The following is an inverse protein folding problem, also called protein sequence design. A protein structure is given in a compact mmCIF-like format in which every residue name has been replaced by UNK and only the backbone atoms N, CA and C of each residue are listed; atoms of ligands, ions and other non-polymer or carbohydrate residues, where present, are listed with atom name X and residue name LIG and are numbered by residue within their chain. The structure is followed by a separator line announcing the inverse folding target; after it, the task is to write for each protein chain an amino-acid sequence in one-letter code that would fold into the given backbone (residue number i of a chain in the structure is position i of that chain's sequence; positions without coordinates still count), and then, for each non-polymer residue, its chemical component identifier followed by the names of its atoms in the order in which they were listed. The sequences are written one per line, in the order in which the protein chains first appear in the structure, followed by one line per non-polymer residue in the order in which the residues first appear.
data_IF_739156349242
#
_entry.id   IF_739156349242
#
_cell.length_a   1.000
_cell.length_b   1.000
_cell.length_c   1.000
_cell.angle_alpha   90.00
_cell.angle_beta   90.00
_cell.angle_gamma   90.00
#
_symmetry.space_group_name_H-M   'P 1'
#
loop_
_entity.id
_entity.type
_entity.pdbx_description
1 polymer ?
#
# COMPACT_ATOMS: atom_id res chain seq x y z
N UNK A 1 10.31 -1.04 20.93
CA UNK A 1 10.33 -0.70 19.55
C UNK A 1 9.63 0.21 19.70
N UNK A 2 10.19 1.13 18.42
CA UNK A 2 9.38 2.50 18.28
C UNK A 2 8.30 1.83 17.20
N UNK A 3 7.10 2.59 16.91
CA UNK A 3 6.31 2.49 16.12
C UNK A 3 6.57 2.86 15.00
N UNK A 4 6.45 2.13 13.85
CA UNK A 4 6.49 3.64 12.09
C UNK A 4 5.44 3.86 12.07
N UNK A 5 5.17 4.69 11.83
CA UNK A 5 3.96 5.40 10.66
C UNK A 5 3.98 5.62 9.34
N UNK A 6 3.19 4.54 8.52
CA UNK A 6 3.19 5.20 7.12
C UNK A 6 1.65 6.30 6.67
N UNK A 7 1.66 7.19 6.02
CA UNK A 7 0.64 7.95 5.56
C UNK A 7 0.37 7.59 4.47
N UNK A 8 -0.32 6.74 4.52
CA UNK A 8 -1.46 6.43 2.97
C UNK A 8 -1.80 7.86 2.36
N UNK A 9 -1.21 7.87 1.28
CA UNK A 9 -2.04 9.29 0.55
C UNK A 9 -2.28 8.43 -0.61
N UNK A 10 -2.40 7.10 -0.78
CA UNK A 10 -2.92 6.54 -2.19
C UNK A 10 -3.49 6.99 -3.28
N UNK A 11 -4.95 7.44 -3.73
CA UNK A 11 -5.21 8.28 -4.71
C UNK A 11 -5.60 9.36 -4.34
N UNK A 12 -6.19 10.05 -3.10
CA UNK A 12 -6.37 11.10 -2.57
C UNK A 12 -5.73 12.51 -2.99
N UNK A 13 -4.62 12.15 -3.86
CA UNK A 13 -4.43 13.10 -4.69
C UNK A 13 -5.17 13.89 -5.79
N UNK A 14 -5.86 12.91 -5.72
CA UNK A 14 -7.15 13.24 -6.72
C UNK A 14 -6.10 14.16 -8.86
N UNK A 15 -5.53 13.01 -9.33
CA UNK A 15 -4.55 13.44 -9.85
C UNK A 15 -3.66 14.60 -10.11
N UNK A 16 -3.79 15.50 -8.85
CA UNK A 16 -2.81 16.61 -8.69
C UNK A 16 -1.62 16.55 -7.89
N UNK A 17 -0.74 17.22 -8.49
CA UNK A 17 0.66 17.32 -8.27
C UNK A 17 0.82 18.20 -6.90
N UNK A 18 -0.04 19.55 -7.07
CA UNK A 18 -0.30 20.06 -6.21
C UNK A 18 -0.71 20.21 -4.86
N UNK A 19 -2.09 19.09 -5.03
CA UNK A 19 -2.75 18.59 -3.36
C UNK A 19 -1.69 17.11 -3.24
N UNK A 20 -0.95 16.19 -4.19
CA UNK A 20 -0.14 15.20 -3.54
C UNK A 20 1.04 16.20 -2.30
N UNK A 21 2.01 17.11 -2.96
CA UNK A 21 2.64 17.94 -2.28
C UNK A 21 1.85 18.33 -1.19
N UNK A 22 0.81 18.65 -0.79
CA UNK A 22 -0.15 19.64 0.22
C UNK A 22 0.08 18.34 1.31
N UNK A 23 -0.67 17.23 1.13
CA UNK A 23 -0.77 15.96 1.33
C UNK A 23 0.85 15.11 2.10
N UNK A 24 1.95 15.56 1.42
CA UNK A 24 3.31 15.48 1.82
C UNK A 24 3.25 16.11 3.03
N UNK A 25 3.41 17.56 3.39
CA UNK A 25 3.25 18.42 3.93
C UNK A 25 2.49 18.12 5.17
N UNK A 26 1.51 17.56 5.13
CA UNK A 26 0.57 17.22 6.51
C UNK A 26 0.91 16.27 7.05
N UNK A 27 1.49 15.41 6.03
CA UNK A 27 2.05 14.03 6.79
C UNK A 27 3.46 13.80 7.31
N UNK A 28 4.63 15.28 7.32
CA UNK A 28 5.13 15.46 7.87
C UNK A 28 5.38 16.20 9.04
N UNK A 29 4.19 17.03 8.66
CA UNK A 29 4.13 17.81 9.80
C UNK A 29 3.13 17.18 10.97
N UNK A 30 2.73 16.16 10.69
CA UNK A 30 1.88 14.82 11.79
C UNK A 30 2.85 13.72 12.17
N UNK A 31 4.31 14.06 11.84
CA UNK A 31 5.10 12.97 12.39
C UNK A 31 5.42 11.53 11.52
N UNK A 32 4.87 11.11 10.21
CA UNK A 32 4.84 9.97 9.91
C UNK A 32 5.95 9.93 9.47
N UNK A 33 6.76 8.68 9.48
CA UNK A 33 7.92 7.66 9.26
C UNK A 33 8.23 7.91 7.66
N UNK A 34 6.97 7.45 7.04
CA UNK A 34 6.76 7.51 5.34
C UNK A 34 5.08 7.72 5.01
N UNK A 35 5.70 8.27 3.54
CA UNK A 35 4.15 8.51 2.80
C UNK A 35 3.88 7.25 2.48
N UNK A 36 2.80 6.63 1.73
CA UNK A 36 2.78 5.96 1.03
C UNK A 36 1.57 6.45 -0.40
N UNK A 37 1.43 5.80 -1.77
CA UNK A 37 1.08 5.64 -2.51
C UNK A 37 0.65 4.07 -3.06
N UNK A 38 -0.17 4.57 -4.67
CA UNK A 38 -0.24 2.87 -5.22
C UNK A 38 -0.02 3.55 -6.81
N UNK A 39 0.62 2.09 -7.43
CA UNK A 39 0.92 2.59 -9.17
C UNK A 39 0.22 0.76 -9.40
N UNK A 40 -0.43 1.52 -10.31
CA UNK A 40 -1.11 0.39 -11.58
C UNK A 40 -0.79 0.53 -13.03
N UNK A 41 -1.18 -0.39 -13.59
CA UNK A 41 -1.06 -0.11 -14.67
C UNK A 41 -2.82 -0.88 -14.97
N UNK A 42 -3.71 0.42 -16.38
CA UNK A 42 -5.05 0.06 -15.28
C UNK A 42 -5.05 -1.30 -16.71
N UNK A 43 -4.94 -1.25 -17.83
CA UNK A 43 -5.29 -2.51 -18.64
C UNK A 43 -4.98 -3.59 -17.95
N UNK A 44 -4.08 -4.21 -17.11
CA UNK A 44 -3.27 -5.12 -16.39
C UNK A 44 -4.41 -5.35 -15.22
N UNK A 45 -4.96 -4.68 -14.51
CA UNK A 45 -5.68 -4.30 -13.31
C UNK A 45 -6.93 -4.76 -13.46
N UNK A 46 -7.38 -3.85 -14.20
CA UNK A 46 -8.61 -4.04 -14.53
C UNK A 46 -9.17 -4.72 -15.53
N UNK A 47 -9.88 -5.54 -16.26
CA UNK A 47 -11.16 -6.19 -17.33
C UNK A 47 -11.77 -4.39 -17.79
N UNK A 48 -12.05 -4.80 -19.77
CA UNK A 48 -12.21 -3.79 -19.78
C UNK A 48 -13.86 -3.19 -20.22
N UNK A 49 -14.31 -4.38 -19.72
CA UNK A 49 -15.84 -4.17 -19.29
C UNK A 49 -15.98 -3.77 -17.98
N UNK A 50 -15.04 -3.73 -16.70
CA UNK A 50 -14.86 -2.37 -15.96
C UNK A 50 -14.36 -0.89 -16.23
N UNK A 51 -13.21 -1.22 -16.85
CA UNK A 51 -12.93 0.10 -17.86
C UNK A 51 -13.97 0.80 -18.06
N UNK A 52 -15.11 0.41 -19.19
CA UNK A 52 -15.78 1.12 -20.39
C UNK A 52 -17.00 1.33 -19.39
N UNK A 53 -17.43 0.59 -17.97
CA UNK A 53 -18.66 0.66 -17.68
C UNK A 53 -18.71 1.89 -16.88
N UNK A 54 -20.30 2.54 -16.95
CA UNK A 54 -20.37 3.94 -16.17
C UNK A 54 -19.83 4.23 -15.31
N UNK A 55 -19.56 5.33 -15.12
CA UNK A 55 -18.91 6.05 -13.51
C UNK A 55 -18.96 7.56 -13.81
N UNK A 56 -19.29 8.69 -13.44
CA UNK A 56 -20.09 9.59 -13.00
C UNK A 56 -18.75 10.06 -12.38
N UNK A 57 -17.90 11.01 -12.76
CA UNK A 57 -16.49 11.88 -12.32
C UNK A 57 -16.05 13.02 -13.14
N UNK A 58 -15.12 13.72 -12.22
CA UNK A 58 -14.52 15.15 -12.98
C UNK A 58 -13.81 14.62 -14.22
N UNK A 59 -13.25 13.60 -14.27
CA UNK A 59 -12.59 13.45 -15.47
C UNK A 59 -13.36 12.86 -16.93
N UNK A 60 -14.54 12.57 -16.37
CA UNK A 60 -15.44 11.69 -17.35
C UNK A 60 -16.35 10.83 -16.63
N UNK A 61 -17.43 9.95 -18.25
CA UNK A 61 -18.35 9.51 -17.79
C UNK A 61 -18.17 8.04 -17.51
N UNK A 62 -16.94 7.45 -17.57
CA UNK A 62 -16.47 5.72 -17.65
C UNK A 62 -15.03 6.12 -16.30
N UNK A 63 -15.75 4.28 -15.58
CA UNK A 63 -14.09 4.04 -14.89
C UNK A 63 -13.62 4.37 -15.36
N UNK A 64 -13.03 4.35 -16.56
CA UNK A 64 -11.67 4.40 -17.30
C UNK A 64 -11.19 6.20 -17.13
N UNK A 65 -12.08 6.57 -17.32
CA UNK A 65 -11.80 7.98 -17.46
C UNK A 65 -11.41 8.62 -15.81
N UNK A 66 -12.15 8.05 -15.07
CA UNK A 66 -11.60 8.52 -13.30
C UNK A 66 -10.66 8.19 -13.19
N UNK A 67 -10.25 6.89 -13.47
CA UNK A 67 -9.19 6.19 -13.14
C UNK A 67 -7.62 6.49 -13.90
N UNK A 68 -7.77 6.64 -14.86
CA UNK A 68 -6.84 7.59 -16.04
C UNK A 68 -6.60 9.33 -14.82
N UNK A 69 -7.74 9.81 -14.69
CA UNK A 69 -7.92 11.05 -14.28
C UNK A 69 -7.10 10.89 -12.85
N UNK A 70 -6.90 9.88 -11.93
CA UNK A 70 -6.28 9.77 -10.57
C UNK A 70 -4.78 9.45 -10.66
N UNK A 71 -4.23 8.82 -11.85
CA UNK A 71 -3.18 8.38 -12.19
C UNK A 71 -1.89 9.59 -12.14
N UNK A 72 -0.82 9.23 -11.51
CA UNK A 72 0.30 10.11 -11.89
C UNK A 72 1.65 9.62 -12.99
N UNK A 73 1.95 10.89 -13.52
CA UNK A 73 2.72 10.62 -14.61
C UNK A 73 4.07 10.45 -14.09
N UNK A 74 5.31 9.70 -15.13
CA UNK A 74 6.27 9.72 -14.45
C UNK A 74 7.37 10.49 -13.87
N UNK A 75 7.09 11.64 -14.95
CA UNK A 75 7.47 13.07 -13.95
C UNK A 75 7.06 13.77 -13.39
N UNK A 76 5.62 13.34 -12.49
CA UNK A 76 5.12 14.28 -11.16
C UNK A 76 5.76 12.77 -10.25
N UNK A 77 6.17 11.39 -10.44
CA UNK A 77 6.99 10.56 -9.34
C UNK A 77 8.21 11.41 -9.07
N UNK A 78 8.84 11.30 -10.46
CA UNK A 78 10.58 12.57 -10.16
C UNK A 78 10.27 13.49 -9.01
N UNK A 79 9.00 14.37 -8.88
CA UNK A 79 9.04 15.39 -8.93
C UNK A 79 8.09 15.19 -7.11
N UNK A 80 7.77 13.96 -6.98
CA UNK A 80 7.46 13.49 -5.78
C UNK A 80 8.49 12.78 -4.70
N UNK A 81 9.32 12.13 -5.28
CA UNK A 81 11.11 11.59 -5.32
C UNK A 81 11.75 13.08 -4.75
N UNK A 82 11.57 14.09 -5.51
CA UNK A 82 12.65 15.33 -4.88
C UNK A 82 12.06 15.90 -4.05
N UNK A 83 10.77 15.58 -3.89
CA UNK A 83 10.16 16.75 -2.82
C UNK A 83 10.42 16.18 -1.74
N UNK A 84 10.34 14.99 -1.56
CA UNK A 84 10.13 13.99 -0.14
C UNK A 84 11.65 13.83 0.37
N UNK A 85 12.40 13.71 -0.57
CA UNK A 85 14.31 13.69 0.05
C UNK A 85 14.47 15.42 0.16
N UNK A 86 13.74 16.43 -0.07
CA UNK A 86 13.94 18.08 0.59
C UNK A 86 13.56 17.72 1.78
N UNK A 87 12.45 17.52 1.77
CA UNK A 87 11.54 16.56 3.44
C UNK A 87 12.08 16.01 4.38
N UNK A 88 12.89 15.48 3.97
CA UNK A 88 14.06 14.04 4.64
C UNK A 88 12.66 13.20 5.41
N UNK A 89 11.55 12.67 4.50
CA UNK A 89 10.83 11.72 4.44
C UNK A 89 10.50 10.52 3.50
N UNK A 90 10.79 9.23 3.94
CA UNK A 90 10.62 7.75 2.97
C UNK A 90 9.35 7.90 2.43
N UNK A 91 9.52 7.87 1.05
CA UNK A 91 8.42 7.46 0.17
C UNK A 91 8.85 6.35 -0.26
N UNK A 92 7.43 5.24 -0.69
CA UNK A 92 7.27 4.27 -1.21
C UNK A 92 5.78 4.15 -2.11
N UNK A 93 5.57 2.82 -2.74
CA UNK A 93 4.08 2.62 -3.35
C UNK A 93 3.57 1.05 -3.26
N UNK A 94 2.33 0.99 -3.27
CA UNK A 94 2.34 -0.41 -3.64
C UNK A 94 1.86 -0.99 -4.95
N UNK A 95 2.56 -1.83 -5.73
CA UNK A 95 2.33 -1.88 -7.01
C UNK A 95 1.44 -2.80 -7.23
N UNK A 96 0.66 -2.82 -8.37
CA UNK A 96 -1.15 -3.32 -8.39
C UNK A 96 -0.77 -4.70 -9.39
N UNK A 97 1.03 -4.72 -10.39
CA UNK A 97 0.77 -4.91 -11.15
C UNK A 97 2.68 -5.24 -11.50
N UNK A 98 3.02 -6.25 -12.44
CA UNK A 98 4.40 -6.30 -12.85
C UNK A 98 5.46 -5.01 -13.30
N UNK A 99 4.67 -4.37 -14.22
CA UNK A 99 4.67 -3.18 -14.92
C UNK A 99 4.68 -1.73 -14.33
N UNK A 100 3.87 -1.99 -13.34
CA UNK A 100 3.84 -0.96 -11.60
C UNK A 100 4.80 -1.04 -10.74
N UNK A 101 5.70 -2.19 -10.57
CA UNK A 101 6.64 -2.57 -9.94
C UNK A 101 8.11 -2.13 -10.55
N UNK A 102 8.07 -2.54 -12.07
CA UNK A 102 8.88 -2.18 -12.56
C UNK A 102 9.32 -0.42 -12.76
N UNK A 103 8.05 0.11 -12.78
CA UNK A 103 8.14 1.46 -13.20
C UNK A 103 8.75 1.70 -11.55
N UNK A 104 8.73 1.48 -10.46
CA UNK A 104 8.57 1.44 -9.07
C UNK A 104 10.53 1.67 -8.92
N UNK A 105 10.91 0.52 -9.30
CA UNK A 105 12.59 0.01 -9.53
C UNK A 105 13.14 2.00 -9.78
N UNK A 106 12.41 2.45 -10.75
CA UNK A 106 13.68 3.50 -11.53
C UNK A 106 13.94 4.82 -10.19
N UNK A 107 13.34 4.55 -8.91
CA UNK A 107 13.11 4.68 -7.79
C UNK A 107 13.77 4.07 -6.57
N UNK A 108 14.94 5.09 -6.30
CA UNK A 108 15.31 4.37 -4.55
C UNK A 108 14.47 4.12 -3.71
N UNK A 109 13.04 3.63 -3.65
CA UNK A 109 12.61 3.48 -2.96
C UNK A 109 13.31 2.67 -1.58
N UNK A 110 13.00 2.70 -0.18
CA UNK A 110 13.31 1.91 0.70
C UNK A 110 12.76 0.84 0.89
N UNK A 111 11.11 1.25 0.86
CA UNK A 111 10.49 -0.52 1.43
C UNK A 111 9.75 -0.45 0.00
N UNK A 112 9.01 -1.40 -0.01
CA UNK A 112 7.97 -2.36 -1.10
C UNK A 112 6.56 -2.69 0.24
N UNK A 113 5.40 -2.55 -0.76
CA UNK A 113 4.07 -2.52 0.00
C UNK A 113 3.09 -3.43 -0.90
N UNK A 114 2.91 -4.55 -0.27
CA UNK A 114 1.83 -5.41 -1.01
C UNK A 114 0.33 -5.45 -0.36
N UNK A 115 -0.40 -4.87 -1.37
CA UNK A 115 -2.04 -4.74 -1.38
C UNK A 115 -2.71 -5.83 -0.89
N UNK A 116 -3.52 -5.63 0.11
CA UNK A 116 -4.15 -7.29 0.45
C UNK A 116 -4.56 -8.30 -0.95
N UNK A 117 -5.33 -6.99 -1.70
CA UNK A 117 -5.73 -8.20 -3.10
C UNK A 117 -4.64 -8.71 -4.06
N UNK A 118 -3.04 -8.12 -3.94
CA UNK A 118 -2.22 -8.76 -4.15
C UNK A 118 -1.38 -9.90 -3.81
N UNK A 119 -1.79 -10.32 -2.32
CA UNK A 119 -1.24 -11.12 -1.67
C UNK A 119 -1.51 -13.00 -2.70
N UNK A 120 -2.15 -12.79 -3.02
CA UNK A 120 -2.60 -14.20 -4.10
C UNK A 120 -1.58 -14.27 -5.36
N UNK A 121 -0.90 -12.74 -5.78
CA UNK A 121 -0.04 -12.88 -7.22
C UNK A 121 1.41 -12.71 -6.90
N UNK A 122 1.42 -14.59 -7.37
CA UNK A 122 3.25 -15.00 -6.88
C UNK A 122 3.83 -14.47 -7.42
N UNK A 123 3.84 -14.17 -9.20
CA UNK A 123 5.23 -13.72 -9.84
C UNK A 123 5.39 -12.13 -9.32
N UNK A 124 4.19 -11.36 -8.67
CA UNK A 124 3.99 -10.24 -7.89
C UNK A 124 5.61 -10.34 -6.88
N UNK A 125 4.79 -11.23 -5.83
CA UNK A 125 5.92 -11.33 -4.85
C UNK A 125 7.14 -11.78 -4.76
N UNK A 126 7.32 -12.70 -6.23
CA UNK A 126 8.71 -13.00 -6.35
C UNK A 126 9.44 -11.82 -6.60
N UNK A 127 8.88 -10.91 -7.76
CA UNK A 127 9.54 -9.74 -8.14
C UNK A 127 9.71 -8.70 -7.19
N UNK A 128 8.76 -8.88 -6.08
CA UNK A 128 8.98 -7.68 -4.94
C UNK A 128 9.91 -8.02 -3.82
N UNK A 129 9.85 -9.44 -3.94
CA UNK A 129 10.98 -10.64 -2.67
C UNK A 129 12.28 -10.33 -3.51
N UNK A 130 12.87 -10.57 -4.73
CA UNK A 130 13.80 -10.34 -4.94
C UNK A 130 15.02 -9.16 -4.93
N UNK A 131 13.95 -7.90 -4.73
CA UNK A 131 14.57 -6.48 -4.34
C UNK A 131 15.34 -6.59 -2.90
N UNK A 132 15.09 -7.57 -2.33
CA UNK A 132 15.74 -7.84 -1.14
C UNK A 132 15.21 -6.01 0.35
N UNK A 133 14.50 -5.42 -0.57
CA UNK A 133 13.72 -4.50 0.42
C UNK A 133 12.29 -4.89 1.62
N UNK A 134 12.89 -3.98 2.84
CA UNK A 134 11.70 -4.06 3.75
C UNK A 134 10.42 -4.26 3.16
N UNK A 135 9.52 -4.87 2.97
CA UNK A 135 8.63 -5.30 2.36
C UNK A 135 7.29 -5.51 3.66
N UNK A 136 6.10 -4.51 3.60
CA UNK A 136 5.01 -4.54 4.16
C UNK A 136 4.04 -5.28 3.50
N UNK A 137 3.40 -6.23 3.95
CA UNK A 137 2.83 -7.76 3.38
C UNK A 137 0.93 -7.40 3.93
N UNK A 138 0.02 -6.70 3.53
CA UNK A 138 -1.20 -6.42 3.93
C UNK A 138 -2.24 -7.65 4.23
N UNK A 139 -2.33 -8.54 4.74
CA UNK A 139 -3.42 -9.76 4.83
C UNK A 139 -5.02 -9.47 5.26
N UNK A 140 -5.21 -8.59 4.85
CA UNK A 140 -7.14 -8.77 4.30
C UNK A 140 -7.26 -9.26 3.32
N UNK A 141 -8.47 -9.82 3.29
CA UNK A 141 -9.14 -10.81 2.48
C UNK A 141 -8.37 -12.35 1.95
N UNK A 142 -7.31 -12.51 3.09
CA UNK A 142 -6.46 -13.70 2.63
C UNK A 142 -7.31 -14.67 3.84
N UNK A 143 -6.73 -15.82 2.88
CA UNK A 143 -6.54 -17.68 3.50
C UNK A 143 -5.41 -17.45 4.65
N UNK A 144 -5.82 -18.36 5.40
CA UNK A 144 -4.42 -18.74 5.39
C UNK A 144 -3.15 -19.18 4.59
N UNK A 145 -3.76 -20.44 3.57
CA UNK A 145 -3.47 -20.76 2.34
C UNK A 145 -1.84 -19.74 1.47
N UNK A 146 -3.05 -18.59 1.74
CA UNK A 146 -2.30 -17.10 0.82
C UNK A 146 -1.40 -16.39 1.97
N UNK A 147 -1.51 -16.37 2.77
CA UNK A 147 -0.02 -15.90 3.91
C UNK A 147 0.68 -16.92 3.68
N UNK A 148 0.83 -17.88 4.08
CA UNK A 148 1.65 -19.24 4.05
C UNK A 148 2.47 -19.29 2.90
N UNK A 149 2.03 -18.94 1.80
CA UNK A 149 2.63 -18.97 0.23
C UNK A 149 3.43 -17.69 0.34
N UNK A 150 2.87 -16.38 0.43
CA UNK A 150 3.34 -15.59 0.65
C UNK A 150 4.93 -14.92 1.58
N UNK A 151 4.74 -16.12 2.67
CA UNK A 151 5.75 -15.84 3.50
C UNK A 151 6.73 -16.89 3.16
N UNK A 152 6.53 -17.84 2.72
CA UNK A 152 7.38 -18.55 1.90
C UNK A 152 8.02 -18.07 0.80
N UNK A 153 7.42 -17.29 -0.13
CA UNK A 153 8.12 -17.03 -1.21
C UNK A 153 9.26 -15.92 -0.27
N UNK A 154 8.74 -14.79 0.40
CA UNK A 154 10.01 -13.56 0.87
C UNK A 154 11.16 -14.25 1.86
N UNK A 155 10.72 -15.77 2.47
CA UNK A 155 11.87 -16.22 2.91
C UNK A 155 12.74 -16.93 2.30
N UNK A 156 12.59 -17.33 1.49
CA UNK A 156 13.27 -17.93 0.25
C UNK A 156 13.85 -17.29 -0.43
N UNK A 157 13.60 -16.03 -0.54
CA UNK A 157 14.16 -15.07 -0.90
C UNK A 157 15.28 -14.07 0.33
N UNK A 158 15.32 -14.31 1.29
CA UNK A 158 15.77 -13.97 2.35
C UNK A 158 15.76 -12.55 2.18
N UNK A 159 13.94 -12.22 2.21
CA UNK A 159 13.72 -10.68 1.89
C UNK A 159 13.10 -10.43 3.12
N UNK A 160 13.53 -8.85 3.75
CA UNK A 160 13.03 -8.67 4.99
C UNK A 160 11.73 -8.26 4.91
N UNK A 161 10.95 -8.91 6.05
CA UNK A 161 9.02 -8.52 5.89
C UNK A 161 8.22 -8.56 7.04
N UNK A 162 6.89 -7.41 7.34
CA UNK A 162 6.30 -7.34 8.08
C UNK A 162 4.90 -7.86 7.10
N UNK A 163 4.05 -8.26 8.05
CA UNK A 163 2.80 -8.74 7.95
C UNK A 163 1.89 -7.78 8.53
N UNK A 164 1.22 -7.29 7.73
CA UNK A 164 -0.02 -5.77 8.28
C UNK A 164 -1.31 -6.57 8.44
N UNK A 165 -2.10 -6.66 9.86
CA UNK A 165 -3.54 -7.17 10.15
C UNK A 165 -4.20 -5.93 9.08
N UNK A 166 -5.17 -6.66 8.61
CA UNK A 166 -5.75 -5.52 7.78
C UNK A 166 -7.33 -6.03 7.73
N UNK A 167 -8.39 -5.15 7.79
CA UNK A 167 -10.00 -5.29 7.31
C UNK A 167 -10.36 -4.63 6.40
N UNK A 168 -10.51 -5.34 4.73
CA UNK A 168 -10.71 -4.63 4.19
C UNK A 168 -11.89 -4.02 3.50
N UNK A 169 -12.65 -3.04 4.35
CA UNK A 169 -13.69 -2.72 4.26
C UNK A 169 -13.63 -1.37 5.00
N UNK A 170 -14.39 -0.21 4.01
CA UNK A 170 -13.97 1.31 3.51
C UNK A 170 -15.42 1.91 4.25
N UNK A 171 -15.41 2.81 5.30
CA UNK A 171 -14.76 2.48 6.09
C UNK A 171 -14.92 0.90 6.91
N UNK A 172 -14.24 0.62 8.11
CA UNK A 172 -14.26 -0.98 8.28
C UNK A 172 -15.05 -0.69 10.08
N UNK A 173 -16.12 -1.09 10.18
CA UNK A 173 -17.17 -0.95 11.22
C UNK A 173 -16.10 -1.51 12.72
N UNK A 174 -15.54 -0.74 14.18
CA UNK A 174 -15.32 -1.20 15.13
C UNK A 174 -15.46 -2.76 15.77
N UNK A 175 -16.42 -3.14 15.31
CA UNK A 175 -16.56 -4.56 15.58
C UNK A 175 -15.66 -5.28 14.90
N UNK A 176 -15.35 -5.25 13.84
CA UNK A 176 -14.98 -6.22 12.91
C UNK A 176 -13.39 -5.87 12.76
N UNK A 177 -12.91 -5.01 13.30
CA UNK A 177 -11.24 -4.92 13.63
C UNK A 177 -10.62 -6.36 13.96
N UNK A 178 -10.84 -7.16 14.84
CA UNK A 178 -10.13 -8.02 15.78
C UNK A 178 -8.99 -7.94 15.66
N UNK A 179 -8.21 -7.23 16.41
CA UNK A 179 -7.01 -6.91 16.47
C UNK A 179 -6.20 -7.89 17.38
N UNK A 180 -6.77 -9.09 17.61
CA UNK A 180 -6.13 -9.97 18.17
C UNK A 180 -5.55 -11.29 16.95
N UNK A 181 -5.89 -11.12 16.13
CA UNK A 181 -5.37 -11.62 14.69
C UNK A 181 -3.57 -11.00 14.61
N UNK A 182 -3.60 -10.10 14.99
CA UNK A 182 -1.94 -9.17 15.49
C UNK A 182 -1.14 -10.00 16.27
N UNK A 183 -1.29 -11.06 17.12
CA UNK A 183 -0.75 -11.82 18.06
C UNK A 183 -0.87 -13.26 17.22
N UNK A 184 -2.00 -13.75 16.58
CA UNK A 184 -2.15 -15.13 15.42
C UNK A 184 -1.74 -15.08 14.47
N UNK A 185 -0.98 -13.92 14.28
CA UNK A 185 -0.16 -13.73 12.80
C UNK A 185 1.59 -13.91 13.24
N UNK A 186 1.59 -13.33 14.67
CA UNK A 186 3.09 -12.94 14.79
C UNK A 186 3.70 -14.25 15.32
N UNK A 187 2.41 -14.81 16.12
CA UNK A 187 2.60 -16.48 16.76
C UNK A 187 2.82 -17.23 15.87
N UNK A 188 1.83 -17.38 14.55
CA UNK A 188 2.29 -18.13 13.48
C UNK A 188 3.51 -18.12 13.05
N UNK A 189 3.71 -16.94 12.13
CA UNK A 189 4.72 -16.77 11.14
C UNK A 189 6.34 -16.28 11.72
N UNK A 190 6.21 -16.09 12.80
CA UNK A 190 7.50 -15.44 13.88
C UNK A 190 7.91 -14.33 13.31
N UNK A 191 7.29 -13.66 12.64
CA UNK A 191 7.85 -12.36 12.17
C UNK A 191 7.27 -11.06 12.84
N UNK A 192 7.82 -9.78 12.69
CA UNK A 192 7.02 -8.37 12.76
C UNK A 192 5.91 -8.66 12.53
N UNK A 193 4.82 -7.78 12.99
CA UNK A 193 3.31 -7.80 12.64
C UNK A 193 2.54 -6.13 13.08
N UNK A 194 2.55 -5.70 11.99
CA UNK A 194 1.91 -3.86 12.10
C UNK A 194 0.24 -3.95 11.51
N UNK A 195 -0.24 -3.08 11.43
CA UNK A 195 -1.54 -2.83 11.19
C UNK A 195 -1.83 -1.63 10.25
N UNK A 196 -2.91 -2.33 9.70
CA UNK A 196 -3.37 -1.52 7.86
C UNK A 196 -4.66 -0.94 8.52
N UNK A 197 -4.77 0.14 8.88
CA UNK A 197 -6.36 0.61 9.14
C UNK A 197 -7.51 0.79 8.02
N UNK A 198 -8.55 1.09 8.73
CA UNK A 198 -9.66 1.38 7.76
C UNK A 198 -10.76 1.95 8.48
N UNK A 199 -10.47 2.36 9.60
CA UNK A 199 -11.61 2.54 10.67
C UNK A 199 -11.79 3.69 10.54
N UNK A 200 -12.81 4.61 11.17
CA UNK A 200 -12.90 5.98 11.34
C UNK A 200 -11.78 6.22 12.45
N UNK A 201 -11.78 7.65 12.74
CA UNK A 201 -11.33 7.99 14.30
C UNK A 201 -9.50 6.93 14.33
N UNK A 202 -9.81 7.06 16.03
CA UNK A 202 -8.25 6.79 16.28
C UNK A 202 -8.34 6.03 17.69
N UNK A 203 -9.59 5.37 17.75
CA UNK A 203 -9.44 4.40 18.66
C UNK A 203 -8.85 2.54 18.49
N UNK A 204 -8.58 2.53 17.29
CA UNK A 204 -8.52 1.18 16.28
C UNK A 204 -7.05 0.89 16.70
N UNK A 205 -6.59 2.09 15.85
CA UNK A 205 -4.95 2.63 15.47
C UNK A 205 -4.49 2.13 16.41
N UNK A 206 -4.97 3.36 18.19
CA UNK A 206 -4.43 2.97 19.36
C UNK A 206 -4.43 1.85 20.01
N UNK A 207 -5.30 1.09 20.17
CA UNK A 207 -5.31 -0.34 20.15
C UNK A 207 -4.67 -1.01 19.66
N UNK A 208 -4.07 -0.88 18.64
CA UNK A 208 -3.43 -2.13 17.52
C UNK A 208 -2.03 -1.83 18.00
N UNK A 209 -1.52 -0.44 18.98
CA UNK A 209 -0.26 -0.40 18.91
C UNK A 209 -0.03 -1.11 20.13
N UNK A 210 -1.13 -1.61 20.78
CA UNK A 210 -0.97 -1.96 22.40
C UNK A 210 -0.33 -3.85 22.20
N UNK A 211 -0.46 -4.01 21.03
CA UNK A 211 -0.26 -5.73 20.84
C UNK A 211 1.19 -5.94 20.39
#
# INVERSE_FOLDING_TARGET
MSVFFIAEIGINHNGSLDICKQLIDIAVSAGADAVKFQKRTLELVYTQELLDSPRESPWGTTQRDQKEGLELSFDDYKEIDRYCKSLNIAWFASAWDLESQKFLKQFDCKYNKVASAMIVYEDLLEAIAAEKKHTFISTGMSTKLDIDKAVEIFREADCPFELMHCVSTYPMDDKDANLRRIETLRSTYKCDVGYSGHETGLAISYGAMGF
#
